data_IF_206820056801
#
_entry.id   IF_206820056801
#
_cell.length_a   1.000
_cell.length_b   1.000
_cell.length_c   1.000
_cell.angle_alpha   90.00
_cell.angle_beta   90.00
_cell.angle_gamma   90.00
#
_symmetry.space_group_name_H-M   'P 1'
#
loop_
_entity.id
_entity.type
_entity.pdbx_description
1 polymer ?
#
# COMPACT_ATOMS: atom_id res chain seq x y z
N UNK A 1 -0.39 -11.44 11.87
CA UNK A 1 0.27 -10.36 12.17
C UNK A 1 -0.42 -8.90 12.64
N UNK A 2 -0.14 -8.84 13.79
CA UNK A 2 -0.90 -7.44 14.38
C UNK A 2 0.25 -6.33 14.28
N UNK A 3 -0.51 -4.65 14.24
CA UNK A 3 0.31 -3.60 13.74
C UNK A 3 0.82 -3.64 15.53
N UNK A 4 2.32 -3.23 15.80
CA UNK A 4 3.18 -3.04 17.14
C UNK A 4 2.61 -1.58 17.58
N UNK A 5 1.98 -0.38 16.88
CA UNK A 5 1.42 0.31 16.97
C UNK A 5 0.61 0.79 17.47
N UNK A 6 -0.83 -0.43 17.54
CA UNK A 6 -1.65 0.11 18.15
C UNK A 6 -2.02 0.29 19.59
N UNK A 7 -2.63 1.01 19.93
CA UNK A 7 -3.51 1.23 21.48
C UNK A 7 -3.98 0.25 22.14
N UNK A 8 -4.15 -0.52 23.67
CA UNK A 8 -4.93 -0.66 24.24
C UNK A 8 -6.23 -1.07 23.67
N UNK A 9 -7.03 -0.21 22.96
CA UNK A 9 -7.87 0.45 22.77
C UNK A 9 -8.97 -0.76 21.57
N UNK A 10 -7.70 -0.21 20.43
CA UNK A 10 -7.83 -1.15 19.09
C UNK A 10 -7.36 -1.87 19.24
N UNK A 11 -6.23 -2.55 19.88
CA UNK A 11 -5.95 -3.91 19.91
C UNK A 11 -7.10 -5.04 21.01
N UNK A 12 -7.67 -4.78 21.57
CA UNK A 12 -9.04 -5.28 22.31
C UNK A 12 -10.26 -5.14 21.32
N UNK A 13 -10.29 -4.29 20.78
CA UNK A 13 -11.43 -4.36 19.03
C UNK A 13 -10.99 -5.44 18.53
N UNK A 14 -9.65 -5.29 18.31
CA UNK A 14 -9.20 -6.51 17.01
C UNK A 14 -9.05 -7.71 17.51
N UNK A 15 -8.80 -8.22 18.83
CA UNK A 15 -8.68 -9.35 19.14
C UNK A 15 -10.22 -9.89 19.27
N UNK A 16 -11.00 -9.01 19.79
CA UNK A 16 -12.46 -9.36 20.18
C UNK A 16 -13.01 -9.79 18.42
N UNK A 17 -13.06 -8.53 17.73
CA UNK A 17 -13.38 -9.04 16.28
C UNK A 17 -13.03 -10.51 15.65
N UNK A 18 -11.64 -10.66 15.86
CA UNK A 18 -11.16 -11.96 14.80
C UNK A 18 -11.51 -12.99 15.91
N UNK A 19 -11.92 -12.95 17.40
CA UNK A 19 -12.63 -13.48 18.77
C UNK A 19 -10.68 -15.14 18.69
N UNK A 20 -9.63 -13.86 18.78
CA UNK A 20 -8.15 -14.38 19.31
C UNK A 20 -8.45 -15.30 20.81
N UNK A 21 -8.02 -16.34 20.53
CA UNK A 21 -7.49 -17.08 22.18
C UNK A 21 -6.55 -17.63 22.61
N UNK A 22 -5.60 -17.40 21.53
CA UNK A 22 -3.84 -17.40 21.86
C UNK A 22 -3.51 -16.33 21.29
N UNK A 23 -2.16 -15.83 21.62
CA UNK A 23 -1.64 -14.40 21.55
C UNK A 23 -0.19 -14.44 21.74
N UNK A 24 0.79 -14.35 20.45
CA UNK A 24 2.12 -14.38 20.76
C UNK A 24 2.45 -12.89 20.39
N UNK A 25 3.54 -12.05 21.53
CA UNK A 25 4.41 -11.04 21.71
C UNK A 25 5.48 -10.82 21.93
N UNK A 26 5.88 -9.59 21.72
CA UNK A 26 7.30 -9.22 22.34
C UNK A 26 7.57 -9.01 23.64
N UNK A 27 7.98 -8.72 24.70
CA UNK A 27 8.20 -8.88 25.77
C UNK A 27 8.10 -7.18 25.80
N UNK A 28 8.49 -6.27 25.17
CA UNK A 28 8.45 -4.54 25.33
C UNK A 28 6.89 -4.20 25.07
N UNK A 29 5.74 -5.43 23.87
CA UNK A 29 4.56 -4.95 24.37
C UNK A 29 3.86 -5.66 25.28
N UNK A 30 4.62 -6.51 26.27
CA UNK A 30 3.86 -6.48 27.58
C UNK A 30 2.86 -5.55 28.42
N UNK A 31 3.28 -4.53 28.52
CA UNK A 31 2.22 -3.23 28.79
C UNK A 31 1.44 -3.41 28.76
N UNK A 32 1.54 -2.96 27.01
CA UNK A 32 -0.15 -2.84 26.49
C UNK A 32 -1.20 -4.28 25.80
N UNK A 33 -0.44 -5.31 26.18
CA UNK A 33 -1.09 -6.29 25.95
C UNK A 33 -1.73 -6.77 27.50
N UNK A 34 -1.05 -6.53 28.55
CA UNK A 34 -1.44 -6.59 29.78
C UNK A 34 -2.21 -5.59 30.09
N UNK A 35 -2.82 -4.18 29.80
CA UNK A 35 -3.83 -3.54 29.66
C UNK A 35 -5.04 -4.11 28.93
N UNK A 36 -4.70 -4.13 27.47
CA UNK A 36 -6.07 -5.49 26.79
C UNK A 36 -6.06 -6.04 27.42
N UNK A 37 -5.83 -7.13 28.20
CA UNK A 37 -6.60 -8.62 28.58
C UNK A 37 -7.35 -8.46 30.00
N UNK A 38 -7.62 -7.07 30.44
CA UNK A 38 -8.20 -6.53 31.40
C UNK A 38 -9.76 -6.73 31.09
N UNK A 39 -9.53 -6.43 29.56
CA UNK A 39 -11.18 -6.23 29.27
C UNK A 39 -11.74 -7.11 27.91
N UNK A 40 -10.53 -8.15 27.63
CA UNK A 40 -10.64 -9.27 27.01
C UNK A 40 -11.16 -10.86 27.89
N UNK A 41 -11.90 -11.90 27.20
CA UNK A 41 -12.11 -13.09 27.35
C UNK A 41 -10.35 -13.60 28.03
N UNK A 42 -10.58 -14.58 28.77
CA UNK A 42 -9.55 -15.10 29.20
C UNK A 42 -8.87 -15.97 27.84
N UNK A 43 -7.65 -15.51 27.84
CA UNK A 43 -6.83 -16.36 26.93
C UNK A 43 -6.40 -17.61 26.81
N UNK A 44 -6.26 -18.71 26.19
CA UNK A 44 -5.66 -20.07 25.98
C UNK A 44 -4.56 -20.55 26.05
N UNK A 45 -3.73 -18.95 25.49
CA UNK A 45 -2.47 -19.10 25.44
C UNK A 45 -1.50 -17.90 25.38
N UNK A 46 -0.90 -17.40 26.14
CA UNK A 46 0.10 -16.58 26.20
C UNK A 46 1.43 -16.42 25.63
N UNK A 47 2.42 -16.47 24.89
CA UNK A 47 3.44 -16.39 24.62
C UNK A 47 4.04 -15.31 24.56
N UNK A 48 5.24 -15.08 25.47
CA UNK A 48 6.28 -13.76 25.37
C UNK A 48 7.42 -14.36 24.29
N UNK A 49 7.88 -13.34 24.02
CA UNK A 49 9.46 -13.20 22.91
C UNK A 49 10.31 -12.21 23.59
N UNK A 50 11.33 -12.69 23.83
CA UNK A 50 12.53 -12.12 23.96
C UNK A 50 12.75 -11.92 25.45
N UNK A 51 12.15 -12.63 26.71
CA UNK A 51 12.74 -12.72 28.24
C UNK A 51 12.69 -13.93 28.37
N UNK A 52 13.45 -14.54 29.38
CA UNK A 52 13.34 -15.46 29.95
C UNK A 52 12.56 -16.10 30.58
N UNK A 53 12.35 -14.95 31.39
CA UNK A 53 11.01 -15.20 32.46
C UNK A 53 9.94 -13.73 31.87
N UNK A 54 8.73 -14.60 31.20
CA UNK A 54 7.32 -13.66 31.23
C UNK A 54 6.71 -12.62 32.00
N UNK A 55 7.05 -11.37 31.61
CA UNK A 55 6.26 -10.18 32.35
C UNK A 55 4.99 -10.47 32.61
N UNK A 56 3.87 -11.45 31.77
CA UNK A 56 2.84 -11.15 32.25
C UNK A 56 2.48 -12.70 33.10
N UNK A 57 1.47 -12.84 33.94
CA UNK A 57 1.42 -14.08 34.55
C UNK A 57 0.68 -14.90 33.57
N UNK A 58 1.40 -15.84 34.17
CA UNK A 58 0.16 -17.38 32.97
C UNK A 58 1.19 -17.07 31.76
N UNK A 59 2.00 -16.04 30.82
CA UNK A 59 2.31 -16.36 30.12
C UNK A 59 3.46 -17.29 29.60
N UNK A 60 4.01 -18.18 28.45
CA UNK A 60 4.53 -19.14 28.88
C UNK A 60 5.73 -18.72 27.77
N UNK A 61 7.03 -18.35 28.21
CA UNK A 61 8.00 -18.00 27.37
C UNK A 61 8.26 -18.92 25.60
N UNK A 62 8.62 -18.24 24.90
CA UNK A 62 8.72 -18.75 23.56
C UNK A 62 9.64 -19.61 23.43
N UNK A 63 11.13 -19.84 24.06
CA UNK A 63 12.34 -20.50 23.90
C UNK A 63 11.91 -22.28 24.22
N UNK A 64 10.84 -21.72 25.79
CA UNK A 64 10.18 -23.09 26.11
C UNK A 64 9.34 -23.49 25.31
N UNK A 65 8.07 -23.00 24.81
CA UNK A 65 7.37 -23.51 24.12
C UNK A 65 7.75 -24.27 22.59
N UNK A 66 9.06 -23.26 22.19
CA UNK A 66 9.74 -23.92 21.00
C UNK A 66 10.27 -25.36 20.80
N UNK A 67 11.01 -25.47 22.28
CA UNK A 67 11.60 -26.54 22.18
C UNK A 67 10.76 -27.52 23.25
N UNK A 68 9.29 -27.63 23.37
CA UNK A 68 8.11 -28.49 23.38
C UNK A 68 8.48 -29.61 22.84
N UNK A 69 7.66 -30.76 23.60
CA UNK A 69 7.42 -31.73 22.01
C UNK A 69 6.75 -31.38 21.28
N UNK A 70 6.96 -32.19 20.18
CA UNK A 70 5.84 -31.99 19.24
C UNK A 70 4.66 -32.13 19.53
N UNK A 71 3.49 -31.55 19.28
CA UNK A 71 1.86 -31.71 19.23
C UNK A 71 1.86 -32.88 17.72
N UNK A 72 1.27 -33.56 17.88
CA UNK A 72 0.74 -34.27 16.66
C UNK A 72 -1.05 -33.49 16.62
N UNK A 73 -1.27 -32.94 15.51
CA UNK A 73 -1.95 -32.34 14.95
C UNK A 73 -3.48 -33.38 15.00
N UNK A 74 -4.32 -33.41 15.45
CA UNK A 74 -5.42 -34.13 15.70
C UNK A 74 -6.27 -34.31 14.00
N UNK A 75 -5.70 -32.88 12.79
CA UNK A 75 -6.41 -33.41 11.64
C UNK A 75 -5.37 -32.61 10.65
N UNK A 76 -4.72 -33.33 9.63
CA UNK A 76 -4.38 -32.41 8.63
C UNK A 76 -5.06 -30.93 8.33
N UNK A 77 -4.13 -30.13 8.27
CA UNK A 77 -4.52 -28.81 7.65
C UNK A 77 -5.28 -29.04 5.86
N UNK A 78 -6.30 -27.85 5.92
CA UNK A 78 -7.21 -28.34 4.74
C UNK A 78 -7.26 -27.05 3.94
N UNK A 79 -6.92 -26.76 2.76
CA UNK A 79 -7.59 -25.79 1.95
C UNK A 79 -8.54 -24.77 2.34
N UNK A 80 -9.33 -24.99 3.00
CA UNK A 80 -10.47 -24.22 3.69
C UNK A 80 -10.10 -23.79 4.94
N UNK A 81 -9.26 -23.83 5.85
CA UNK A 81 -8.77 -23.33 7.01
C UNK A 81 -8.74 -22.20 6.96
N UNK A 82 -9.31 -20.82 7.66
CA UNK A 82 -9.17 -19.47 7.56
C UNK A 82 -7.72 -19.22 7.77
N UNK A 83 -7.15 -17.66 7.38
CA UNK A 83 -6.61 -17.15 7.66
C UNK A 83 -7.42 -15.78 7.79
N UNK A 84 -6.81 -14.69 8.92
CA UNK A 84 -7.08 -13.70 9.05
C UNK A 84 -6.45 -12.70 8.98
N UNK A 85 -6.59 -11.96 7.61
CA UNK A 85 -5.63 -10.63 7.51
C UNK A 85 -6.34 -9.36 8.33
N UNK A 86 -5.47 -8.33 8.80
CA UNK A 86 -6.40 -7.57 9.76
C UNK A 86 -5.41 -6.59 8.89
N UNK A 87 -6.43 -5.56 8.38
CA UNK A 87 -6.03 -4.24 7.74
C UNK A 87 -6.78 -2.61 8.38
N UNK A 88 -5.51 -1.79 8.46
CA UNK A 88 -5.71 0.03 9.31
C UNK A 88 -6.79 0.10 8.06
N UNK A 89 -8.17 0.13 8.37
CA UNK A 89 -9.36 0.65 7.60
C UNK A 89 -9.02 2.14 7.30
N UNK A 90 -9.42 2.81 5.75
CA UNK A 90 -9.28 4.35 6.27
C UNK A 90 -10.71 4.83 6.69
N UNK A 91 -11.37 3.90 7.45
CA UNK A 91 -12.48 5.01 8.22
C UNK A 91 -12.24 4.70 9.92
N UNK A 92 -10.48 4.50 10.26
CA UNK A 92 -10.52 4.26 11.47
C UNK A 92 -10.34 2.94 12.31
N UNK A 93 -10.97 2.04 12.19
CA UNK A 93 -11.33 0.17 12.73
C UNK A 93 -10.74 -0.26 12.11
N UNK A 94 -9.71 -1.26 12.41
CA UNK A 94 -9.13 -2.31 11.71
C UNK A 94 -9.86 -3.20 10.96
N UNK A 95 -9.87 -3.87 9.96
CA UNK A 95 -11.18 -4.86 9.37
C UNK A 95 -9.99 -5.93 9.56
N UNK A 96 -10.88 -7.40 9.83
CA UNK A 96 -10.40 -8.92 9.71
C UNK A 96 -10.74 -9.48 7.91
N UNK A 97 -10.37 -9.24 7.40
CA UNK A 97 -10.65 -9.81 5.88
C UNK A 97 -9.99 -11.48 5.99
N UNK A 98 -11.04 -12.31 5.50
CA UNK A 98 -11.06 -13.78 5.60
C UNK A 98 -10.92 -14.21 4.59
N UNK A 99 -9.80 -15.25 4.68
CA UNK A 99 -8.78 -16.06 3.28
C UNK A 99 -9.34 -17.68 3.61
N UNK A 100 -9.71 -18.45 2.84
CA UNK A 100 -9.12 -19.55 3.10
C UNK A 100 -7.63 -19.87 2.55
N UNK A 101 -7.00 -20.67 3.25
CA UNK A 101 -5.50 -20.44 3.27
C UNK A 101 -5.03 -21.46 1.77
N UNK A 102 -5.54 -22.04 1.09
CA UNK A 102 -5.89 -22.31 -0.28
C UNK A 102 -5.96 -21.40 -1.41
N UNK A 103 -7.02 -20.51 -1.38
CA UNK A 103 -7.18 -19.42 -2.33
C UNK A 103 -6.39 -18.40 -2.07
N UNK A 104 -5.69 -18.09 -0.65
CA UNK A 104 -4.95 -16.53 -1.01
C UNK A 104 -3.25 -17.42 -0.66
N UNK A 105 -2.72 -19.01 -0.98
CA UNK A 105 -1.69 -19.51 -1.65
C UNK A 105 -2.09 -19.12 -3.03
N UNK A 106 -2.89 -19.97 -3.82
CA UNK A 106 -3.22 -19.62 -4.95
C UNK A 106 -3.26 -18.51 -6.10
N UNK A 107 -4.10 -17.34 -5.09
CA UNK A 107 -3.82 -16.17 -5.36
C UNK A 107 -2.33 -15.24 -5.26
N UNK A 108 -1.62 -15.67 -4.64
CA UNK A 108 -0.36 -15.44 -4.20
C UNK A 108 0.70 -15.89 -5.21
N UNK A 109 0.35 -16.42 -5.68
CA UNK A 109 1.52 -18.29 -6.22
C UNK A 109 0.88 -17.90 -8.03
N UNK A 110 -0.05 -18.15 -7.95
CA UNK A 110 -0.49 -18.17 -9.70
C UNK A 110 -0.70 -16.09 -10.66
N UNK A 111 -0.08 -15.90 -9.77
CA UNK A 111 0.52 -14.38 -10.44
C UNK A 111 1.82 -14.71 -11.26
N UNK A 112 1.85 -15.70 -12.35
CA UNK A 112 3.41 -16.42 -12.93
C UNK A 112 4.01 -15.33 -13.47
N UNK A 113 4.31 -14.74 -13.51
CA UNK A 113 5.04 -13.76 -14.58
C UNK A 113 6.31 -13.04 -14.08
N UNK A 114 6.58 -12.90 -13.06
CA UNK A 114 8.04 -12.16 -12.44
C UNK A 114 8.94 -13.17 -11.46
N UNK A 115 8.53 -14.29 -10.82
CA UNK A 115 9.12 -15.24 -9.82
C UNK A 115 9.40 -16.46 -10.15
N UNK A 116 8.58 -17.09 -11.65
CA UNK A 116 8.54 -18.36 -11.27
C UNK A 116 8.62 -19.06 -12.85
N UNK A 117 9.09 -17.93 -13.79
CA UNK A 117 9.30 -18.20 -15.44
C UNK A 117 7.97 -18.97 -15.78
N UNK A 118 6.68 -19.09 -15.46
CA UNK A 118 5.30 -19.63 -16.05
C UNK A 118 4.65 -20.06 -14.32
N UNK A 119 3.55 -19.86 -14.83
CA UNK A 119 1.98 -20.64 -14.02
C UNK A 119 2.34 -21.80 -13.12
N UNK A 120 2.36 -21.89 -11.84
CA UNK A 120 2.35 -22.51 -10.42
C UNK A 120 0.83 -23.22 -10.96
N UNK A 121 0.03 -24.18 -11.51
CA UNK A 121 -0.67 -24.66 -11.22
C UNK A 121 -0.83 -25.89 -10.73
N UNK A 122 0.04 -26.87 -10.47
CA UNK A 122 -0.17 -28.38 -9.84
C UNK A 122 1.25 -28.06 -8.95
N UNK A 123 1.51 -28.81 -7.49
CA UNK A 123 2.37 -29.20 -6.35
C UNK A 123 3.13 -29.39 -7.71
N UNK A 124 3.59 -30.45 -8.49
CA UNK A 124 4.62 -30.34 -8.91
C UNK A 124 5.41 -29.21 -9.45
N UNK A 125 5.10 -28.17 -10.16
CA UNK A 125 5.21 -26.65 -10.21
C UNK A 125 5.54 -26.48 -9.48
N UNK A 126 5.07 -26.48 -8.60
CA UNK A 126 5.45 -25.93 -7.21
C UNK A 126 6.92 -26.46 -6.50
N UNK A 127 7.53 -27.74 -6.51
CA UNK A 127 8.42 -28.32 -5.95
C UNK A 127 9.40 -27.94 -7.03
N UNK A 128 8.93 -28.17 -8.41
CA UNK A 128 9.84 -27.37 -9.50
C UNK A 128 10.40 -26.09 -9.02
N UNK A 129 9.48 -25.34 -9.28
CA UNK A 129 10.09 -23.64 -8.81
C UNK A 129 10.64 -23.73 -7.11
N UNK A 130 10.26 -24.27 -6.59
CA UNK A 130 11.17 -24.38 -5.33
C UNK A 130 12.99 -24.95 -5.05
N UNK A 131 12.88 -25.72 -6.61
CA UNK A 131 14.30 -26.49 -6.77
C UNK A 131 15.03 -25.56 -7.56
N UNK A 132 14.74 -23.94 -8.40
CA UNK A 132 15.83 -23.65 -8.50
C UNK A 132 16.61 -22.40 -7.56
N UNK A 133 17.68 -21.75 -8.34
CA UNK A 133 18.42 -21.02 -7.40
C UNK A 133 17.73 -19.93 -6.72
N UNK A 134 17.55 -19.84 -5.18
CA UNK A 134 16.79 -19.18 -4.40
C UNK A 134 16.98 -17.93 -4.75
N UNK A 135 16.07 -16.96 -4.75
CA UNK A 135 16.00 -15.83 -5.06
C UNK A 135 16.20 -15.21 -3.52
N UNK A 136 17.19 -14.23 -3.06
CA UNK A 136 17.27 -13.51 -2.15
C UNK A 136 16.29 -11.89 -1.90
N UNK A 137 15.64 -12.11 -1.45
CA UNK A 137 14.24 -11.15 -1.45
C UNK A 137 14.77 -10.18 -0.01
N UNK A 138 15.20 -9.19 0.05
CA UNK A 138 15.38 -7.82 1.55
C UNK A 138 13.66 -7.31 1.50
N UNK A 139 13.20 -7.58 2.72
CA UNK A 139 11.85 -7.24 2.91
C UNK A 139 11.88 -5.88 3.47
N UNK A 140 11.58 -4.77 2.55
CA UNK A 140 11.13 -3.73 3.34
C UNK A 140 10.04 -3.45 4.07
N UNK A 141 8.56 -3.67 3.59
CA UNK A 141 7.19 -3.66 4.56
C UNK A 141 7.54 -4.65 5.48
N UNK A 142 7.40 -4.10 6.27
CA UNK A 142 6.89 -5.01 7.86
C UNK A 142 6.11 -6.62 7.80
N UNK A 143 6.04 -7.30 8.33
CA UNK A 143 5.37 -8.42 8.08
C UNK A 143 3.88 -8.09 8.86
N UNK A 144 3.65 -7.41 9.68
CA UNK A 144 2.52 -6.78 10.22
C UNK A 144 1.40 -6.12 8.73
N UNK A 145 2.05 -6.08 7.91
CA UNK A 145 0.91 -5.69 6.40
C UNK A 145 0.90 -7.03 5.63
N UNK A 146 -0.05 -6.85 5.41
CA UNK A 146 -0.46 -7.76 4.03
C UNK A 146 0.27 -8.01 3.35
N UNK A 147 1.02 -6.77 2.69
CA UNK A 147 2.01 -6.62 1.50
C UNK A 147 3.24 -7.23 1.80
N UNK A 148 4.09 -7.57 2.99
CA UNK A 148 5.02 -7.99 3.86
C UNK A 148 4.75 -9.79 3.64
N UNK A 149 3.67 -9.70 4.68
CA UNK A 149 3.54 -10.97 5.16
C UNK A 149 3.19 -11.99 3.87
N UNK A 150 2.50 -11.52 3.03
CA UNK A 150 2.05 -11.94 1.80
C UNK A 150 2.96 -12.52 0.47
N UNK A 151 3.83 -11.69 0.82
CA UNK A 151 5.32 -11.63 -0.17
C UNK A 151 6.24 -12.48 0.50
N UNK A 152 6.21 -12.57 1.76
CA UNK A 152 6.87 -13.52 2.57
C UNK A 152 6.55 -14.78 2.52
N UNK A 153 5.18 -14.99 2.53
CA UNK A 153 4.49 -16.62 2.45
C UNK A 153 5.05 -16.85 0.76
N UNK A 154 4.86 -16.12 -0.21
CA UNK A 154 4.94 -16.56 -1.98
C UNK A 154 6.07 -16.91 -1.76
N UNK A 155 7.45 -16.33 -1.39
CA UNK A 155 9.01 -16.26 -1.40
C UNK A 155 8.83 -18.05 -0.78
N UNK A 156 8.67 -17.87 0.33
CA UNK A 156 8.45 -19.27 1.23
C UNK A 156 8.28 -20.25 0.41
N UNK A 157 7.25 -20.32 -0.22
CA UNK A 157 6.74 -21.72 -1.13
C UNK A 157 7.34 -21.81 -2.35
N UNK A 158 7.81 -20.99 -2.55
CA UNK A 158 8.81 -21.30 -4.18
C UNK A 158 10.39 -21.42 -3.71
N UNK A 159 10.65 -21.28 -2.34
CA UNK A 159 11.85 -21.87 -2.19
C UNK A 159 13.02 -20.70 -2.65
N UNK A 160 12.15 -19.34 -2.37
CA UNK A 160 13.20 -18.26 -2.09
C UNK A 160 13.39 -17.83 -0.45
N UNK A 161 14.83 -16.59 -0.69
CA UNK A 161 15.25 -17.12 0.76
C UNK A 161 14.47 -15.04 1.44
N UNK A 162 13.89 -14.80 2.00
CA UNK A 162 13.56 -14.02 2.91
C UNK A 162 14.39 -13.37 4.06
N UNK A 163 15.14 -12.11 3.82
CA UNK A 163 15.69 -11.23 4.32
C UNK A 163 15.15 -10.41 4.84
N UNK A 164 15.76 -9.96 6.74
CA UNK A 164 14.78 -9.13 7.03
C UNK A 164 15.69 -8.13 7.66
N UNK A 165 15.77 -6.73 7.65
CA UNK A 165 16.36 -5.87 8.45
C UNK A 165 16.81 -6.10 9.76
N UNK A 166 18.02 -5.66 10.41
CA UNK A 166 17.62 -6.05 11.94
C UNK A 166 16.57 -4.83 12.66
N UNK A 167 16.12 -5.66 13.98
CA UNK A 167 14.80 -5.12 14.89
C UNK A 167 14.55 -4.01 14.77
N UNK A 168 15.31 -2.67 14.38
CA UNK A 168 15.01 -1.53 14.55
C UNK A 168 13.49 -1.13 13.82
N UNK A 169 12.88 -0.09 15.15
CA UNK A 169 11.20 -0.32 14.89
C UNK A 169 11.37 0.74 13.82
N UNK A 170 11.36 0.48 12.44
CA UNK A 170 11.74 1.37 11.22
C UNK A 170 12.47 1.25 10.55
N UNK A 171 12.22 2.09 9.43
CA UNK A 171 13.44 1.83 8.48
C UNK A 171 14.80 2.66 8.90
N UNK A 172 16.17 1.65 8.76
CA UNK A 172 17.15 2.10 9.17
C UNK A 172 17.52 1.96 7.67
N UNK A 173 17.93 2.85 6.94
CA UNK A 173 19.01 2.94 5.47
C UNK A 173 20.41 2.32 5.64
N UNK A 174 21.01 2.89 6.29
CA UNK A 174 22.43 1.95 6.31
C UNK A 174 22.12 0.65 6.56
N UNK A 175 21.37 -0.38 7.51
CA UNK A 175 21.48 -1.30 7.77
C UNK A 175 20.61 -1.96 5.94
N UNK A 176 19.83 -1.24 5.63
CA UNK A 176 19.14 -1.66 4.70
C UNK A 176 20.29 -2.27 3.37
N UNK A 177 20.96 -0.64 3.16
CA UNK A 177 22.34 -1.38 2.10
C UNK A 177 23.18 -1.68 2.39
N UNK A 178 23.33 -2.12 3.63
CA UNK A 178 24.34 -2.94 3.90
C UNK A 178 24.04 -4.55 4.02
N UNK A 179 23.02 -4.63 4.04
CA UNK A 179 22.32 -6.34 4.16
C UNK A 179 22.08 -6.67 2.40
N UNK A 180 21.52 -5.05 1.64
CA UNK A 180 22.09 -6.24 0.33
C UNK A 180 23.17 -6.14 -0.49
N UNK A 181 24.58 -5.74 0.39
CA UNK A 181 25.83 -6.03 -0.40
C UNK A 181 26.01 -7.09 0.39
N UNK A 182 25.96 -7.69 2.18
CA UNK A 182 26.61 -8.35 3.16
C UNK A 182 25.97 -10.41 2.57
N UNK A 183 24.53 -9.85 1.86
CA UNK A 183 23.73 -11.49 2.06
C UNK A 183 23.43 -11.41 0.27
N UNK A 184 24.37 -9.97 -0.58
CA UNK A 184 23.93 -10.44 -2.10
C UNK A 184 22.63 -10.30 -2.35
N UNK A 185 22.15 -9.21 -2.28
CA UNK A 185 20.57 -9.13 -1.89
C UNK A 185 19.75 -9.51 -3.92
N UNK A 186 19.31 -10.14 -4.42
CA UNK A 186 18.60 -9.71 -5.70
C UNK A 186 17.44 -8.90 -5.60
N UNK A 187 16.76 -8.86 -5.18
CA UNK A 187 15.30 -8.20 -4.90
C UNK A 187 14.96 -7.52 -3.65
N UNK A 188 14.93 -6.06 -3.67
CA UNK A 188 14.18 -5.27 -2.59
C UNK A 188 13.03 -5.10 -2.19
N UNK A 189 12.11 -5.29 -1.43
CA UNK A 189 10.56 -4.45 -1.88
C UNK A 189 10.42 -3.75 -0.35
N UNK A 190 9.83 -2.19 -1.39
CA UNK A 190 10.01 -1.15 -0.80
C UNK A 190 8.31 -0.56 -0.40
N UNK A 191 8.12 0.47 0.33
CA UNK A 191 6.66 1.33 0.56
C UNK A 191 6.24 2.87 0.47
N UNK A 192 6.73 3.21 -1.04
CA UNK A 192 7.11 4.61 -1.53
C UNK A 192 8.29 5.07 -1.35
N UNK A 193 7.61 6.67 -1.15
CA UNK A 193 8.76 7.63 -1.14
C UNK A 193 9.46 7.75 0.46
N UNK A 194 8.18 7.30 1.31
CA UNK A 194 9.01 6.92 2.68
C UNK A 194 9.79 5.96 3.26
N UNK A 195 10.23 5.18 2.13
CA UNK A 195 11.06 4.01 1.82
C UNK A 195 12.59 4.88 1.21
N UNK A 196 11.80 5.04 -0.53
CA UNK A 196 12.36 5.58 -1.46
C UNK A 196 13.50 6.71 -1.21
N UNK A 197 13.12 7.73 -0.29
CA UNK A 197 13.59 8.86 0.01
C UNK A 197 15.42 8.91 0.67
N UNK A 198 14.85 8.21 1.75
CA UNK A 198 15.93 8.21 3.23
C UNK A 198 16.96 7.53 2.52
N UNK A 199 16.54 5.73 1.63
CA UNK A 199 17.55 5.30 0.57
C UNK A 199 18.37 5.62 -0.19
N UNK A 200 17.57 6.63 -1.15
CA UNK A 200 18.49 7.52 -1.82
C UNK A 200 19.35 8.52 -1.35
N UNK A 201 18.91 9.11 -0.28
CA UNK A 201 19.89 9.61 0.38
C UNK A 201 20.81 9.47 0.96
N UNK A 202 20.99 8.10 1.72
CA UNK A 202 21.84 6.87 2.18
C UNK A 202 23.00 6.60 0.94
N UNK A 203 22.04 6.12 0.08
CA UNK A 203 23.04 5.73 -1.22
C UNK A 203 23.88 6.71 -2.32
N UNK A 204 23.21 8.10 -2.14
CA UNK A 204 24.32 9.38 -2.52
C UNK A 204 25.19 10.11 -1.55
N UNK A 205 25.40 9.12 -0.24
CA UNK A 205 26.22 9.79 0.54
C UNK A 205 27.47 8.93 0.67
N UNK A 206 26.77 7.30 0.82
CA UNK A 206 27.50 6.18 0.81
C UNK A 206 27.77 4.81 -0.12
N UNK A 207 28.88 4.36 -0.85
CA UNK A 207 28.83 3.93 -1.56
C UNK A 207 28.64 2.35 -0.75
N UNK A 208 28.12 1.49 -1.62
CA UNK A 208 27.59 0.09 -1.32
C UNK A 208 27.49 -1.00 -2.43
N UNK A 209 28.36 -1.72 -2.31
CA UNK A 209 28.12 -3.04 -3.46
C UNK A 209 26.50 -3.61 -3.43
N UNK A 210 26.03 -2.74 -4.62
CA UNK A 210 25.05 -3.45 -4.94
C UNK A 210 24.47 -4.07 -6.41
N UNK A 211 25.68 -5.16 -6.50
CA UNK A 211 26.05 -5.55 -7.90
C UNK A 211 25.36 -6.69 -8.36
N UNK A 212 24.69 -7.21 -7.07
CA UNK A 212 23.67 -8.36 -6.80
C UNK A 212 22.26 -7.99 -7.21
N UNK A 213 21.55 -6.70 -6.56
CA UNK A 213 20.58 -5.90 -6.63
C UNK A 213 20.12 -6.08 -8.23
N UNK A 214 18.84 -6.56 -8.73
CA UNK A 214 18.62 -6.67 -10.01
C UNK A 214 17.06 -5.71 -10.09
N UNK A 215 16.09 -5.78 -8.83
CA UNK A 215 15.13 -5.01 -8.91
C UNK A 215 14.18 -4.55 -7.54
N UNK A 216 13.88 -3.33 -7.67
CA UNK A 216 13.14 -2.83 -6.34
C UNK A 216 11.73 -2.93 -7.21
N UNK A 217 10.97 -3.67 -6.03
CA UNK A 217 9.41 -3.91 -5.89
C UNK A 217 8.91 -2.53 -4.88
N UNK A 218 8.35 -1.70 -5.25
CA UNK A 218 7.30 -0.94 -4.71
C UNK A 218 6.38 -1.14 -4.44
N UNK A 219 5.11 -0.79 -3.33
CA UNK A 219 4.19 -1.38 -3.28
C UNK A 219 3.38 -1.01 -2.18
N UNK A 220 2.08 -0.24 -1.61
CA UNK A 220 1.51 -0.18 -0.70
C UNK A 220 1.49 1.25 -0.60
N UNK A 221 2.10 1.94 -1.05
CA UNK A 221 2.06 3.61 -1.36
C UNK A 221 2.90 3.98 -2.65
N UNK A 222 2.70 5.00 -3.58
CA UNK A 222 2.93 5.54 -4.40
C UNK A 222 5.08 5.87 -4.26
N UNK A 223 6.13 5.46 -5.01
CA UNK A 223 7.15 6.25 -5.10
C UNK A 223 6.98 7.44 -5.95
N UNK A 224 7.45 8.43 -6.03
CA UNK A 224 7.56 9.20 -7.07
C UNK A 224 8.20 9.14 -8.08
N UNK A 225 8.31 10.42 -9.32
CA UNK A 225 9.40 10.02 -10.55
C UNK A 225 10.62 10.18 -10.41
N UNK A 226 10.69 11.31 -9.34
CA UNK A 226 11.98 12.06 -9.06
C UNK A 226 12.92 10.94 -7.97
N UNK A 227 12.47 10.39 -7.07
CA UNK A 227 12.81 9.18 -6.50
C UNK A 227 12.96 8.17 -7.24
N UNK A 228 12.53 7.54 -7.92
CA UNK A 228 12.86 6.62 -8.83
C UNK A 228 13.56 6.92 -9.93
N UNK A 229 13.66 7.54 -10.37
CA UNK A 229 14.88 8.66 -11.10
C UNK A 229 16.19 7.77 -10.45
N UNK A 230 16.21 8.92 -9.06
CA UNK A 230 17.00 8.95 -8.47
C UNK A 230 17.89 7.82 -7.91
N UNK A 231 16.78 6.61 -7.84
CA UNK A 231 17.52 5.06 -7.70
C UNK A 231 18.19 4.76 -8.29
N UNK A 232 17.48 5.08 -9.79
CA UNK A 232 17.48 4.42 -11.02
C UNK A 232 19.33 4.66 -10.91
N UNK A 233 19.52 6.28 -11.52
CA UNK A 233 20.87 6.31 -11.87
C UNK A 233 21.80 6.19 -10.62
N UNK A 234 21.34 6.33 -9.67
CA UNK A 234 22.47 6.26 -8.53
C UNK A 234 22.85 4.94 -8.28
N UNK A 235 22.11 3.56 -9.22
CA UNK A 235 21.82 1.92 -9.04
C UNK A 235 22.58 1.75 -10.49
N UNK A 236 23.41 2.96 -10.78
CA UNK A 236 24.12 2.58 -12.53
C UNK A 236 23.37 2.50 -13.58
N UNK A 237 21.94 2.69 -13.56
CA UNK A 237 20.66 2.34 -14.41
C UNK A 237 20.14 0.38 -14.61
N UNK A 238 20.68 0.38 -13.97
CA UNK A 238 20.77 -1.69 -14.03
C UNK A 238 19.67 -1.99 -13.24
N UNK A 239 19.24 -1.74 -12.48
CA UNK A 239 18.32 -2.05 -11.02
C UNK A 239 16.51 -1.94 -11.74
N UNK A 240 16.04 -2.38 -12.18
CA UNK A 240 14.53 -2.44 -12.36
C UNK A 240 13.44 -1.79 -11.54
N UNK A 241 12.83 -0.89 -11.64
CA UNK A 241 12.25 -0.19 -10.45
C UNK A 241 10.30 -0.80 -11.10
N UNK A 242 9.72 -1.46 -10.10
CA UNK A 242 8.35 -1.78 -10.37
C UNK A 242 7.07 -1.38 -9.39
N UNK A 243 6.10 -0.67 -9.81
CA UNK A 243 5.30 -0.53 -9.12
C UNK A 243 4.26 -1.78 -9.04
N UNK A 244 3.89 -2.21 -8.16
CA UNK A 244 2.16 -2.75 -7.76
C UNK A 244 1.25 -2.09 -7.29
N UNK A 245 0.12 -2.11 -7.54
CA UNK A 245 -1.33 -2.06 -7.01
C UNK A 245 -1.89 -3.51 -6.44
N UNK A 246 -2.53 -3.33 -5.57
CA UNK A 246 -2.93 -4.21 -5.00
C UNK A 246 -3.90 -3.93 -3.61
N UNK A 247 -4.82 -4.60 -3.29
CA UNK A 247 -5.25 -4.38 -1.97
C UNK A 247 -4.98 -5.96 -0.96
N UNK A 248 -5.84 -6.05 0.16
CA UNK A 248 -5.45 -7.19 1.02
C UNK A 248 -6.44 -8.24 0.59
N UNK A 249 -7.96 -7.29 0.07
CA UNK A 249 -9.16 -8.08 -0.18
C UNK A 249 -9.02 -8.36 -1.90
N UNK A 250 -7.94 -8.09 -2.42
CA UNK A 250 -7.60 -8.22 -4.08
C UNK A 250 -6.65 -8.95 -4.52
N UNK A 251 -5.67 -9.09 -3.58
CA UNK A 251 -4.08 -9.23 -3.72
C UNK A 251 -3.85 -8.47 -4.99
N UNK A 252 -2.68 -8.60 -5.82
CA UNK A 252 -1.97 -7.85 -6.65
C UNK A 252 -2.87 -7.79 -7.94
N UNK A 253 -2.88 -6.48 -8.23
CA UNK A 253 -4.42 -6.46 -9.18
C UNK A 253 -3.88 -5.85 -10.49
N UNK A 254 -2.04 -5.29 -10.61
CA UNK A 254 -1.69 -4.63 -11.64
C UNK A 254 0.09 -4.42 -11.32
N UNK A 255 1.06 -4.19 -12.17
CA UNK A 255 2.27 -3.87 -12.38
C UNK A 255 2.31 -3.52 -13.37
N UNK A 256 3.47 -1.91 -12.62
CA UNK A 256 4.28 -1.28 -13.90
C UNK A 256 5.67 -1.44 -14.16
N UNK A 257 6.58 -1.15 -14.70
CA UNK A 257 7.84 -1.34 -14.55
C UNK A 257 8.40 0.49 -15.21
N UNK A 258 8.69 1.01 -14.41
CA UNK A 258 9.75 2.54 -14.78
C UNK A 258 11.00 2.23 -15.73
N UNK A 259 11.31 2.91 -16.63
CA UNK A 259 12.06 2.79 -18.11
C UNK A 259 12.66 4.13 -18.00
N UNK A 260 13.02 4.76 -17.10
CA UNK A 260 13.19 6.06 -16.73
C UNK A 260 13.11 7.16 -17.29
N UNK A 261 11.57 7.19 -17.60
CA UNK A 261 10.99 8.16 -18.25
C UNK A 261 9.55 8.44 -17.09
N UNK A 262 8.79 9.38 -16.86
CA UNK A 262 7.90 9.64 -16.21
C UNK A 262 6.83 8.77 -16.68
N UNK A 263 6.25 8.13 -16.01
CA UNK A 263 5.10 7.48 -16.29
C UNK A 263 3.83 7.62 -15.47
N UNK A 264 2.79 8.02 -15.92
CA UNK A 264 1.34 7.95 -15.72
C UNK A 264 1.65 6.87 -14.63
N UNK A 265 -0.03 6.53 -14.02
CA UNK A 265 -0.14 5.71 -13.04
C UNK A 265 -0.47 4.48 -14.03
N UNK A 266 -0.09 3.89 -15.19
CA UNK A 266 -0.10 2.95 -15.83
C UNK A 266 0.29 1.17 -15.74
N UNK A 267 -0.78 0.90 -15.56
CA UNK A 267 -0.33 -0.86 -14.86
C UNK A 267 -0.77 -1.69 -15.68
N UNK A 268 0.26 -2.63 -16.14
CA UNK A 268 -0.56 -3.90 -16.71
C UNK A 268 -0.94 -4.80 -15.72
N UNK A 269 -2.15 -5.31 -16.14
CA UNK A 269 -3.10 -5.60 -15.46
C UNK A 269 -2.84 -7.36 -15.08
N UNK A 270 -3.19 -7.90 -14.02
CA UNK A 270 -3.05 -9.13 -13.43
C UNK A 270 -3.74 -10.20 -14.51
N UNK A 271 -3.73 -11.41 -14.43
CA UNK A 271 -4.75 -12.54 -15.14
C UNK A 271 -5.92 -12.38 -14.54
N UNK A 272 -6.38 -11.67 -13.26
CA UNK A 272 -7.50 -12.01 -12.57
C UNK A 272 -8.13 -10.48 -12.79
N UNK A 273 -7.31 -9.72 -13.37
CA UNK A 273 -7.79 -8.38 -12.68
C UNK A 273 -8.93 -7.64 -13.77
N UNK A 274 -9.85 -6.89 -13.55
CA UNK A 274 -11.06 -6.69 -14.15
C UNK A 274 -11.57 -5.34 -14.06
N UNK A 275 -12.39 -4.39 -14.71
CA UNK A 275 -13.09 -3.28 -14.12
C UNK A 275 -14.04 -3.43 -14.24
N UNK A 276 -15.12 -3.46 -13.17
CA UNK A 276 -16.46 -3.08 -13.73
C UNK A 276 -17.33 -1.80 -13.51
N UNK A 277 -18.56 -1.52 -14.48
CA UNK A 277 -18.63 -0.32 -14.82
C UNK A 277 -19.41 0.37 -13.49
N UNK A 278 -20.29 1.50 -13.88
CA UNK A 278 -20.22 2.62 -12.91
C UNK A 278 -21.21 2.20 -11.61
N UNK A 279 -21.50 1.64 -12.41
CA UNK A 279 -23.05 0.78 -11.39
C UNK A 279 -22.57 -0.60 -11.17
N UNK A 280 -21.33 -1.18 -11.35
CA UNK A 280 -21.18 -2.53 -10.79
C UNK A 280 -21.87 -3.65 -10.88
N UNK A 281 -22.69 -3.58 -12.19
CA UNK A 281 -23.38 -4.74 -12.88
C UNK A 281 -23.18 -5.55 -13.61
N UNK A 282 -21.71 -5.31 -14.43
CA UNK A 282 -21.30 -5.46 -15.82
C UNK A 282 -19.84 -5.02 -15.90
N UNK A 283 -18.64 -6.25 -16.69
CA UNK A 283 -17.83 -5.75 -16.32
C UNK A 283 -17.35 -4.72 -18.30
N UNK A 284 -16.49 -4.08 -17.75
CA UNK A 284 -16.01 -2.70 -18.85
C UNK A 284 -15.13 -3.86 -19.68
N UNK A 285 -14.85 -3.74 -21.35
CA UNK A 285 -13.66 -4.18 -21.96
C UNK A 285 -13.00 -3.41 -21.90
N UNK A 286 -11.77 -3.44 -22.72
CA UNK A 286 -10.54 -2.74 -23.17
C UNK A 286 -11.07 -1.23 -24.26
N UNK A 287 -12.18 -1.63 -24.68
CA UNK A 287 -12.73 -0.53 -25.92
C UNK A 287 -13.67 0.21 -24.86
N UNK A 288 -14.17 0.47 -23.74
CA UNK A 288 -14.48 1.16 -23.05
C UNK A 288 -13.94 1.97 -22.52
N UNK A 289 -13.76 3.24 -22.64
CA UNK A 289 -13.04 4.38 -22.38
C UNK A 289 -13.97 5.08 -21.05
N UNK A 290 -14.72 4.18 -20.40
CA UNK A 290 -15.20 4.53 -18.94
C UNK A 290 -14.33 4.36 -17.45
N UNK A 291 -14.91 5.48 -17.02
CA UNK A 291 -14.33 5.17 -15.51
C UNK A 291 -15.07 4.07 -14.52
N UNK A 292 -14.19 2.77 -14.43
CA UNK A 292 -14.74 2.11 -13.54
C UNK A 292 -14.03 1.47 -12.49
N UNK A 293 -14.63 0.88 -11.99
CA UNK A 293 -13.80 -0.30 -10.67
C UNK A 293 -13.10 -1.23 -10.69
N UNK A 294 -12.02 -0.99 -9.97
CA UNK A 294 -10.79 -1.89 -9.95
C UNK A 294 -11.31 -3.14 -9.59
N UNK A 295 -11.34 -4.61 -10.27
CA UNK A 295 -11.96 -5.35 -9.16
C UNK A 295 -10.82 -6.68 -10.03
N UNK A 296 -10.68 -7.84 -8.47
CA UNK A 296 -10.48 -8.57 -8.75
C UNK A 296 -11.58 -9.86 -8.86
N UNK A 297 -11.06 -10.60 -9.95
CA UNK A 297 -12.51 -11.94 -10.48
C UNK A 297 -10.87 -13.52 -9.37
N UNK A 298 -12.27 -14.91 -9.44
CA UNK A 298 -11.88 -15.78 -9.25
C UNK A 298 -11.36 -16.30 -7.74
N UNK A 299 -10.26 -16.47 -6.98
CA UNK A 299 -9.78 -16.93 -5.81
C UNK A 299 -9.92 -15.40 -4.98
N UNK A 300 -10.71 -15.08 -4.01
CA UNK A 300 -11.45 -13.80 -3.47
C UNK A 300 -11.43 -14.14 -2.15
N UNK A 301 -11.19 -13.00 -0.97
CA UNK A 301 -11.52 -13.56 0.24
C UNK A 301 -13.20 -13.66 0.38
N UNK A 302 -13.37 -14.88 1.69
CA UNK A 302 -14.57 -14.78 1.74
C UNK A 302 -15.54 -13.62 2.49
N UNK A 303 -15.06 -12.29 2.77
CA UNK A 303 -15.40 -11.29 3.37
C UNK A 303 -14.51 -10.81 4.24
N UNK A 304 -15.53 -9.80 4.84
CA UNK A 304 -15.11 -9.50 6.61
C UNK A 304 -15.26 -10.26 7.41
N UNK A 305 -14.63 -10.24 8.68
CA UNK A 305 -15.35 -11.19 9.77
C UNK A 305 -16.31 -10.22 10.72
N UNK A 306 -17.38 -10.77 10.86
CA UNK A 306 -18.34 -9.95 11.49
C UNK A 306 -19.05 -8.76 10.55
N UNK A 307 -18.95 -8.83 9.71
CA UNK A 307 -19.49 -7.42 8.85
C UNK A 307 -19.83 -7.61 7.64
N UNK A 308 -21.34 -8.23 7.71
CA UNK A 308 -22.11 -8.41 6.42
C UNK A 308 -22.51 -7.73 5.57
N UNK A 309 -22.91 -6.72 5.72
CA UNK A 309 -23.28 -5.61 4.76
C UNK A 309 -21.53 -5.52 4.20
N UNK A 310 -20.92 -4.72 4.62
CA UNK A 310 -19.24 -4.21 3.82
C UNK A 310 -19.11 -5.75 3.09
N UNK A 311 -19.13 -6.93 3.52
CA UNK A 311 -19.03 -8.02 2.79
C UNK A 311 -20.11 -7.90 1.12
N UNK A 312 -20.93 -7.77 1.18
CA UNK A 312 -21.67 -7.80 0.41
C UNK A 312 -21.32 -6.61 -0.67
N UNK A 313 -21.19 -5.28 -0.02
CA UNK A 313 -20.73 -4.36 -0.94
C UNK A 313 -19.42 -4.63 -1.79
N UNK A 314 -18.18 -5.28 -0.87
CA UNK A 314 -16.88 -5.32 -1.35
C UNK A 314 -16.53 -6.69 -2.26
N UNK A 315 -17.47 -7.59 -2.15
CA UNK A 315 -17.44 -8.87 -2.40
C UNK A 315 -18.77 -9.13 -3.75
N UNK A 316 -19.37 -8.69 -4.56
CA UNK A 316 -20.10 -8.52 -4.67
C UNK A 316 -20.59 -9.92 -5.78
N UNK A 317 -21.70 -10.39 -6.57
CA UNK A 317 -21.53 -11.15 -7.78
C UNK A 317 -22.04 -10.21 -8.95
N UNK A 318 -21.09 -10.60 -9.81
CA UNK A 318 -21.09 -9.77 -10.94
C UNK A 318 -21.36 -10.96 -12.31
N UNK A 319 -22.38 -10.61 -12.92
CA UNK A 319 -22.41 -12.20 -14.14
C UNK A 319 -22.00 -12.81 -13.63
N UNK A 320 -22.72 -13.80 -12.33
CA UNK A 320 -22.24 -15.17 -11.98
C UNK A 320 -20.96 -15.12 -11.42
N UNK A 321 -19.96 -14.53 -11.20
CA UNK A 321 -18.80 -14.41 -10.41
C UNK A 321 -18.62 -13.39 -9.89
N UNK A 322 -18.06 -14.29 -8.81
CA UNK A 322 -17.72 -13.35 -7.33
C UNK A 322 -16.64 -12.43 -7.45
N UNK A 323 -16.38 -11.17 -6.89
CA UNK A 323 -15.14 -10.62 -7.16
C UNK A 323 -15.21 -9.62 -6.09
N UNK A 324 -13.99 -9.22 -5.97
CA UNK A 324 -13.33 -8.26 -4.96
C UNK A 324 -13.19 -6.31 -5.49
N UNK A 325 -14.20 -6.00 -5.04
CA UNK A 325 -14.06 -4.03 -5.40
C UNK A 325 -13.63 -3.51 -4.25
N UNK A 326 -12.50 -3.62 -4.07
CA UNK A 326 -12.02 -3.06 -2.48
C UNK A 326 -11.75 -1.16 -2.98
N UNK A 327 -12.54 -0.79 -4.06
CA UNK A 327 -13.05 0.66 -3.96
C UNK A 327 -11.80 2.00 -4.73
N UNK A 328 -10.73 1.28 -5.24
CA UNK A 328 -10.10 1.75 -6.32
C UNK A 328 -10.84 1.61 -7.94
N UNK A 329 -10.92 3.18 -8.11
CA UNK A 329 -10.98 3.44 -9.45
C UNK A 329 -10.31 3.59 -10.89
N UNK A 330 -10.16 2.99 -11.98
CA UNK A 330 -9.66 2.76 -12.74
C UNK A 330 -10.22 3.26 -14.35
N UNK A 331 -9.32 2.86 -15.10
CA UNK A 331 -9.40 3.36 -17.06
C UNK A 331 -9.19 2.11 -17.49
N UNK A 332 -9.74 1.75 -18.76
CA UNK A 332 -8.93 0.76 -19.55
C UNK A 332 -8.25 1.46 -20.83
N UNK A 333 -7.27 1.34 -21.13
CA UNK A 333 -6.12 2.46 -22.34
C UNK A 333 -6.68 0.92 -23.74
N UNK A 334 -6.30 1.76 -24.84
CA UNK A 334 -6.16 1.15 -25.90
C UNK A 334 -5.70 -0.12 -25.85
N UNK A 335 -4.06 -0.10 -25.57
CA UNK A 335 -3.28 -1.15 -24.87
C UNK A 335 -3.46 -1.93 -24.46
N UNK A 336 -4.59 -2.10 -23.77
CA UNK A 336 -5.25 -2.92 -22.68
C UNK A 336 -4.01 -3.09 -21.26
N UNK A 337 -3.33 -2.04 -20.90
CA UNK A 337 -3.05 -1.57 -19.95
C UNK A 337 -4.22 -0.69 -18.92
N UNK A 338 -3.94 -0.36 -17.55
CA UNK A 338 -5.07 0.38 -17.00
C UNK A 338 -4.41 1.59 -16.67
N UNK A 339 -5.28 2.68 -16.62
CA UNK A 339 -4.82 4.12 -16.09
C UNK A 339 -5.68 4.28 -14.41
N UNK A 340 -4.53 4.04 -13.71
CA UNK A 340 -5.27 3.80 -12.21
C UNK A 340 -5.62 5.72 -11.69
N UNK A 341 -6.72 5.45 -10.84
CA UNK A 341 -7.27 7.08 -11.09
C UNK A 341 -7.05 7.57 -9.43
N UNK A 342 -7.47 6.64 -8.37
CA UNK A 342 -7.42 6.48 -7.41
C UNK A 342 -8.99 5.99 -6.43
N UNK A 343 -8.75 6.68 -5.01
CA UNK A 343 -9.76 5.48 -4.46
C UNK A 343 -10.91 6.68 -4.17
N UNK A 344 -12.08 5.47 -4.08
CA UNK A 344 -13.54 6.66 -4.76
C UNK A 344 -13.73 7.21 -3.56
N UNK A 345 -13.29 6.58 -2.18
CA UNK A 345 -12.97 7.38 -0.69
C UNK A 345 -12.85 8.80 -0.85
N UNK A 346 -11.31 8.48 -1.74
CA UNK A 346 -11.05 10.35 -1.62
C UNK A 346 -11.48 11.10 -2.45
N UNK A 347 -12.34 11.06 -2.99
CA UNK A 347 -12.60 11.62 -4.37
C UNK A 347 -13.66 12.85 -3.85
N UNK A 348 -13.04 13.75 -4.25
CA UNK A 348 -13.86 15.38 -4.03
C UNK A 348 -14.57 15.83 -5.00
N UNK A 349 -16.13 15.78 -4.78
CA UNK A 349 -17.14 16.18 -5.28
C UNK A 349 -17.38 17.51 -5.66
N UNK A 350 -16.40 18.37 -6.65
CA UNK A 350 -16.33 20.12 -6.93
C UNK A 350 -17.17 20.13 -8.06
N UNK A 351 -18.08 20.97 -8.03
CA UNK A 351 -19.42 21.87 -8.87
C UNK A 351 -19.93 20.40 -9.97
N UNK A 352 -20.59 19.28 -9.18
CA UNK A 352 -20.71 18.24 -9.98
C UNK A 352 -19.76 17.12 -10.33
N UNK A 353 -18.33 18.00 -10.48
CA UNK A 353 -17.33 16.93 -11.07
C UNK A 353 -16.56 16.05 -10.17
N UNK A 354 -15.93 14.99 -10.32
CA UNK A 354 -15.45 13.99 -9.40
C UNK A 354 -14.08 14.14 -9.76
N UNK A 355 -12.96 14.43 -8.72
CA UNK A 355 -12.03 14.79 -8.36
C UNK A 355 -11.09 13.64 -7.88
N UNK A 356 -10.01 12.94 -8.59
CA UNK A 356 -9.50 12.15 -7.51
C UNK A 356 -8.13 12.59 -6.75
N UNK A 357 -7.79 12.70 -5.64
CA UNK A 357 -6.86 13.52 -5.03
C UNK A 357 -5.54 12.87 -5.35
N UNK A 358 -5.20 11.58 -5.55
CA UNK A 358 -4.03 11.17 -6.29
C UNK A 358 -3.46 11.87 -7.22
N UNK A 359 -4.41 11.84 -8.55
CA UNK A 359 -4.22 12.81 -10.02
C UNK A 359 -3.82 14.33 -9.40
N UNK A 360 -4.11 14.58 -8.54
CA UNK A 360 -3.79 15.75 -8.12
C UNK A 360 -2.09 16.07 -7.19
N UNK A 361 -2.16 14.94 -6.50
CA UNK A 361 -1.21 14.82 -5.34
C UNK A 361 0.02 14.59 -7.07
N UNK A 362 -0.16 13.79 -7.40
CA UNK A 362 0.89 13.76 -8.79
C UNK A 362 1.27 15.09 -9.37
N UNK A 363 0.82 15.39 -9.78
CA UNK A 363 0.32 16.99 -10.61
C UNK A 363 1.14 18.07 -9.79
N UNK A 364 1.25 18.02 -8.80
CA UNK A 364 1.87 18.71 -7.89
C UNK A 364 2.77 18.63 -7.25
N UNK A 365 3.65 17.14 -6.91
CA UNK A 365 4.76 16.18 -6.65
C UNK A 365 5.55 16.28 -7.82
N UNK A 366 5.18 16.56 -8.98
CA UNK A 366 5.86 16.56 -10.01
C UNK A 366 6.89 17.82 -10.41
N UNK A 367 6.36 18.98 -9.68
CA UNK A 367 7.09 20.21 -9.72
C UNK A 367 8.41 20.40 -8.53
N UNK A 368 9.38 20.74 -9.05
CA UNK A 368 10.53 20.27 -8.44
C UNK A 368 10.76 21.00 -7.08
N UNK A 369 9.80 22.30 -6.97
CA UNK A 369 9.39 23.34 -5.72
C UNK A 369 8.94 21.94 -4.57
N UNK A 370 8.48 21.22 -4.49
CA UNK A 370 7.47 19.90 -3.75
C UNK A 370 7.85 18.81 -3.56
N UNK A 371 8.32 18.22 -2.50
CA UNK A 371 8.06 17.30 -1.88
C UNK A 371 7.93 15.83 -1.65
N UNK A 372 6.51 16.53 -0.92
CA UNK A 372 5.35 15.72 -0.58
C UNK A 372 3.98 16.95 -1.23
N UNK A 373 2.89 15.67 -1.18
CA UNK A 373 1.82 16.49 -1.32
C UNK A 373 0.29 15.77 -0.73
N UNK A 374 -0.62 16.13 -0.07
CA UNK A 374 -1.76 15.55 0.21
C UNK A 374 -2.79 16.54 -0.20
N UNK A 375 -3.63 15.78 -1.11
CA UNK A 375 -5.52 16.69 -1.22
C UNK A 375 -6.10 16.74 -0.59
N UNK A 376 -6.94 17.02 -0.29
CA UNK A 376 -8.79 17.03 0.73
C UNK A 376 -9.31 18.02 0.11
N UNK A 377 -10.99 17.43 0.20
CA UNK A 377 -11.88 18.77 -0.33
C UNK A 377 -12.25 19.39 1.16
N UNK A 378 -12.32 20.15 0.76
CA UNK A 378 -13.13 21.69 2.03
C UNK A 378 -14.56 22.19 1.20
N UNK A 379 -15.58 21.76 2.59
CA UNK A 379 -16.91 22.51 2.03
C UNK A 379 -16.73 23.92 1.43
N UNK A 380 -17.61 24.07 0.62
CA UNK A 380 -17.31 25.65 0.27
C UNK A 380 -19.24 25.49 -1.16
N UNK A 381 -19.41 27.00 -0.60
CA UNK A 381 -20.59 27.29 -0.64
C UNK A 381 -20.99 27.59 -1.86
N UNK A 382 -19.96 27.45 -2.85
CA UNK A 382 -20.26 27.29 -4.07
C UNK A 382 -19.81 26.41 -5.03
N UNK A 383 -19.21 25.55 -4.61
CA UNK A 383 -18.73 23.92 -5.30
C UNK A 383 -18.72 22.96 -4.82
N UNK A 384 -19.63 22.94 -3.48
CA UNK A 384 -20.21 21.89 -2.70
C UNK A 384 -18.78 21.75 -1.57
N UNK A 385 -17.55 21.19 -2.45
CA UNK A 385 -16.40 21.29 -2.21
C UNK A 385 -15.73 21.88 -2.97
N UNK A 386 -14.59 22.53 -2.67
CA UNK A 386 -13.14 22.69 -2.86
C UNK A 386 -12.03 21.85 -3.03
N UNK A 387 -11.14 22.12 -3.66
CA UNK A 387 -9.74 21.36 -3.54
C UNK A 387 -8.56 21.94 -2.74
N UNK A 388 -8.26 21.33 -1.98
CA UNK A 388 -7.49 21.62 -1.09
C UNK A 388 -5.72 21.02 -0.96
N UNK A 389 -4.85 21.49 -1.23
CA UNK A 389 -3.39 20.88 -1.06
C UNK A 389 -2.92 21.56 -0.04
N UNK A 390 -2.56 20.32 0.81
CA UNK A 390 -1.44 20.89 1.68
C UNK A 390 0.13 20.00 1.26
N UNK A 391 1.14 20.46 1.13
CA UNK A 391 2.36 20.81 0.36
C UNK A 391 3.44 20.97 1.67
N UNK A 392 4.50 19.68 1.01
CA UNK A 392 5.79 20.32 1.90
C UNK A 392 6.72 20.69 0.59
N UNK A 393 7.00 21.70 0.85
CA UNK A 393 8.10 22.36 -0.19
C UNK A 393 9.63 22.13 -0.07
N UNK A 394 10.19 22.27 -0.56
CA UNK A 394 11.71 21.47 -1.07
C UNK A 394 12.45 22.73 -0.11
N UNK A 395 12.29 24.23 -0.36
CA UNK A 395 12.35 25.54 0.44
C UNK A 395 11.07 26.10 0.53
N UNK A 396 11.28 26.25 2.06
CA UNK A 396 9.99 27.10 2.47
C UNK A 396 10.03 28.52 2.16
N UNK A 397 11.48 29.09 1.65
CA UNK A 397 11.23 30.37 1.49
C UNK A 397 11.50 30.81 0.07
N UNK A 398 11.69 29.77 -0.75
CA UNK A 398 11.55 30.01 -2.30
C UNK A 398 10.20 29.53 -2.65
N UNK A 399 9.10 28.72 -2.26
CA UNK A 399 8.42 28.41 -2.37
C UNK A 399 6.99 29.25 -3.44
N UNK A 400 6.75 29.02 -4.40
CA UNK A 400 5.54 29.87 -5.49
C UNK A 400 4.79 29.02 -5.38
N UNK A 401 3.61 29.22 -4.98
CA UNK A 401 2.16 28.73 -5.79
C UNK A 401 1.81 28.42 -6.41
N UNK A 402 2.04 29.99 -7.19
CA UNK A 402 1.12 29.95 -8.43
C UNK A 402 1.98 29.51 -9.70
N UNK A 403 3.27 29.16 -9.22
CA UNK A 403 4.39 28.37 -10.68
C UNK A 403 3.79 27.10 -10.07
N UNK A 404 3.87 26.63 -8.93
CA UNK A 404 3.55 24.80 -8.88
C UNK A 404 1.93 24.92 -9.46
N UNK A 405 0.95 25.81 -9.39
CA UNK A 405 0.08 25.90 -10.28
C UNK A 405 -0.22 25.66 -11.37
N UNK A 406 1.06 26.57 -12.56
CA UNK A 406 0.81 26.88 -13.08
C UNK A 406 1.51 25.34 -13.60
N UNK A 407 2.02 24.94 -13.29
CA UNK A 407 3.12 23.71 -14.04
C UNK A 407 1.73 22.14 -13.69
N UNK A 408 0.94 22.50 -12.61
CA UNK A 408 -0.05 21.64 -12.47
C UNK A 408 -0.89 21.30 -13.97
N UNK A 409 -1.45 22.40 -14.08
CA UNK A 409 -2.26 22.90 -15.01
C UNK A 409 -2.34 22.40 -16.62
N UNK A 410 -0.89 22.10 -16.46
CA UNK A 410 -0.17 21.37 -18.25
C UNK A 410 -0.17 19.89 -17.31
N UNK A 411 -0.76 19.46 -16.81
CA UNK A 411 -0.89 17.91 -16.26
C UNK A 411 -2.09 17.53 -16.28
N UNK A 412 -2.95 18.52 -15.14
CA UNK A 412 -4.65 17.91 -15.31
C UNK A 412 -5.33 19.00 -15.61
N UNK A 413 -6.71 18.87 -15.46
CA UNK A 413 -7.64 19.81 -15.85
C UNK A 413 -7.85 20.97 -15.22
N UNK A 414 -7.96 21.77 -15.49
CA UNK A 414 -8.78 23.12 -14.70
C UNK A 414 -9.35 23.21 -13.37
N UNK A 415 -10.43 22.28 -14.00
CA UNK A 415 -11.07 22.21 -12.82
C UNK A 415 -10.51 21.67 -11.41
N UNK A 416 -9.83 20.38 -11.68
CA UNK A 416 -9.02 19.77 -10.73
C UNK A 416 -8.34 20.46 -9.88
N UNK A 417 -7.68 21.82 -10.00
CA UNK A 417 -6.61 22.50 -9.57
C UNK A 417 -6.84 22.86 -8.19
N UNK A 418 -6.00 22.97 -7.21
CA UNK A 418 -6.26 23.71 -5.82
C UNK A 418 -6.63 24.74 -5.85
N UNK A 419 -7.69 25.29 -4.92
CA UNK A 419 -8.51 26.78 -4.55
C UNK A 419 -7.21 26.98 -3.58
N UNK A 420 -6.44 26.33 -2.53
CA UNK A 420 -5.84 27.14 -1.81
C UNK A 420 -4.61 25.97 -1.87
N UNK A 421 -3.61 26.63 -1.63
CA UNK A 421 -1.94 25.50 -1.06
C UNK A 421 -2.15 25.66 0.38
N UNK A 422 -1.79 25.21 0.76
CA UNK A 422 -0.98 25.08 2.53
C UNK A 422 0.41 24.43 2.63
N UNK A 423 1.14 25.26 3.10
CA UNK A 423 2.68 24.79 3.05
C UNK A 423 2.62 23.92 4.59
N UNK A 424 3.57 23.13 4.27
CA UNK A 424 3.40 22.05 5.87
C UNK A 424 4.70 21.38 6.02
N UNK A 425 5.32 21.83 7.21
CA UNK A 425 6.35 21.20 7.50
C UNK A 425 6.65 19.55 6.95
N UNK A 426 5.19 18.71 7.51
CA UNK A 426 5.58 16.98 7.21
C UNK A 426 4.13 17.05 6.38
N UNK A 427 4.15 15.75 6.10
CA UNK A 427 2.69 15.11 5.56
C UNK A 427 2.43 14.21 6.96
N UNK A 428 1.47 14.18 7.85
CA UNK A 428 1.01 12.75 8.68
C UNK A 428 0.88 11.57 8.24
N UNK A 429 1.15 10.70 8.62
CA UNK A 429 1.04 9.64 8.11
C UNK A 429 0.33 9.07 9.10
N UNK A 430 -0.57 7.82 8.90
CA UNK A 430 -1.32 6.67 10.24
C UNK A 430 0.09 6.13 9.94
N UNK A 431 -0.62 4.70 11.24
CA UNK A 431 0.46 3.74 11.95
C UNK A 431 1.03 3.09 11.02
N UNK A 432 -0.36 2.86 10.10
CA UNK A 432 0.57 2.35 8.37
C UNK A 432 1.05 2.84 7.86
N UNK A 433 2.05 3.97 7.94
CA UNK A 433 2.84 4.75 6.65
C UNK A 433 2.15 5.32 5.67
N UNK A 434 0.38 5.52 5.82
CA UNK A 434 -0.30 6.14 4.37
C UNK A 434 -0.68 7.23 4.99
N UNK A 435 -0.59 8.35 3.94
CA UNK A 435 -1.60 9.72 4.18
C UNK A 435 -2.15 9.79 4.97
N UNK A 436 -2.48 10.76 6.11
CA UNK A 436 -3.74 10.61 6.90
C UNK A 436 -4.34 11.96 6.47
N UNK A 437 -5.47 11.43 5.40
CA UNK A 437 -6.21 12.35 4.89
C UNK A 437 -7.35 12.87 5.90
N UNK A 438 -7.58 12.67 7.11
CA UNK A 438 -8.19 12.86 8.27
C UNK A 438 -7.74 14.05 9.08
N UNK A 439 -6.48 13.51 9.06
CA UNK A 439 -5.46 14.72 9.73
C UNK A 439 -5.09 16.41 8.92
N UNK A 440 -5.15 15.83 7.67
CA UNK A 440 -5.48 16.92 6.38
C UNK A 440 -6.44 18.12 6.21
N UNK A 441 -7.25 16.61 6.47
CA UNK A 441 -9.00 17.53 6.21
C UNK A 441 -9.53 18.40 7.31
N UNK A 442 -8.44 18.08 8.66
CA UNK A 442 -8.44 19.17 9.64
C UNK A 442 -8.00 20.00 9.80
N UNK A 443 -6.62 20.13 9.09
CA UNK A 443 -5.65 21.24 8.63
C UNK A 443 -6.31 22.42 7.53
N UNK A 444 -6.95 21.31 6.69
CA UNK A 444 -7.47 22.30 5.44
C UNK A 444 -8.66 23.19 6.19
N UNK A 445 -9.77 22.68 6.39
CA UNK A 445 -10.65 23.26 7.47
C UNK A 445 -10.54 24.43 8.23
N UNK A 446 -9.90 24.53 9.03
CA UNK A 446 -9.30 25.76 10.08
C UNK A 446 -8.09 26.63 9.43
N UNK A 447 -7.75 25.88 8.16
CA UNK A 447 -6.94 27.34 7.64
C UNK A 447 -7.92 28.80 7.04
N UNK A 448 -7.28 29.66 7.63
CA UNK A 448 -7.95 31.14 6.56
C UNK A 448 -7.31 30.98 5.10
N UNK A 449 -8.57 31.33 4.07
CA UNK A 449 -8.75 31.31 2.82
C UNK A 449 -7.88 32.03 2.28
N UNK A 450 -6.65 31.63 1.68
CA UNK A 450 -6.23 32.39 0.47
C UNK A 450 -6.36 31.82 -0.64
N UNK A 451 -7.48 32.76 -1.72
CA UNK A 451 -7.75 32.05 -2.66
C UNK A 451 -6.70 32.37 -3.35
N UNK A 452 -6.35 31.02 -4.03
CA UNK A 452 -5.42 30.89 -4.73
C UNK A 452 -6.19 30.97 -6.50
N UNK A 453 -6.07 31.93 -7.67
CA UNK A 453 -6.79 32.52 -9.06
C UNK A 453 -5.71 32.46 -9.80
N UNK A 454 -5.38 31.68 -10.39
CA UNK A 454 -4.58 31.88 -11.83
C UNK A 454 -5.18 32.75 -12.58
N UNK A 455 -4.24 34.04 -11.80
CA UNK A 455 -4.55 34.99 -13.01
C UNK A 455 -3.46 34.87 -14.20
N UNK A 456 -4.59 34.66 -15.44
CA UNK A 456 -4.45 34.57 -16.72
C UNK A 456 -4.27 36.17 -17.21
N UNK A 457 -2.73 36.21 -17.73
CA UNK A 457 -2.92 37.60 -18.38
C UNK A 457 -3.30 37.25 -19.33
N UNK A 458 -4.83 38.16 -19.95
CA UNK A 458 -4.98 37.70 -21.14
C UNK A 458 -3.70 39.22 -21.79
N UNK A 459 -3.20 38.98 -23.10
CA UNK A 459 -2.90 39.92 -23.40
C UNK A 459 -3.49 39.94 -24.93
N UNK A 460 -3.91 40.30 -25.19
CA UNK A 460 -4.57 40.87 -26.23
C UNK A 460 -5.84 41.79 -25.98
N UNK A 461 -5.64 43.25 -26.28
CA UNK A 461 -6.47 44.20 -26.33
C UNK A 461 -6.80 43.79 -28.33
N UNK A 462 -8.02 43.44 -28.66
CA UNK A 462 -8.21 44.06 -30.26
C UNK A 462 -8.72 45.73 -30.39
N UNK A 463 -7.28 46.27 -30.98
CA UNK A 463 -7.78 47.44 -31.76
C UNK A 463 -8.73 47.77 -33.08
N UNK A 464 -9.59 48.59 -32.52
CA UNK A 464 -10.64 48.81 -33.20
C UNK A 464 -10.20 49.02 -34.85
N UNK A 465 -11.07 48.49 -35.66
CA UNK A 465 -11.43 48.60 -36.93
C UNK A 465 -12.98 48.12 -37.12
#
# INVERSE_FOLDING_TARGET
NLNYRYTSTELIQLLNTAQVTALIYETDLAPIVAEALRALPPMKALIEVGGSVPVIDGAVCYESAATSKPLVLPAAPRPDDLIVACTGGTTGLPKAVLWRQGDLLAAMIGNPHTITNGPVETLDDLVAASRRTPLRVLMGPPLMHFSGFGTCLMLMTIGGVTLMAEPERGLDPVSFWQMIERERVQMATVVGDAFGRPLLKELRRTAYDTSSLRAILNGGAAMSDDVKRGLYDALGGRVAISDGVGSTEGGIQGRTQWKGKAQAAIYKPGPTTRLLSADRLSFLSPAEQEIGWLATCGRVPLGYLGEFERTAQTFPMVEGIRVSVPGDRARWRNDGTLNLLGRDSNTINSGGEKIFVEEVERALVSHDMILDAIVVGRPSTRWGQEVVALVVPVDANAFDPQKVLLHAATKIARYKLPKAMLPVADIMRTAVGKPDYVWAASIALNAARPVLSPKCRTTGEPTNV
#
